data_IF_396233809767
#
_entry.id   IF_396233809767
#
_cell.length_a   1.000
_cell.length_b   1.000
_cell.length_c   1.000
_cell.angle_alpha   90.00
_cell.angle_beta   90.00
_cell.angle_gamma   90.00
#
_symmetry.space_group_name_H-M   'P 1'
#
loop_
_entity.id
_entity.type
_entity.pdbx_description
1 polymer ?
#
# COMPACT_ATOMS: atom_id res chain seq x y z
N UNK A 1 -48.09 13.08 97.81
CA UNK A 1 -48.54 12.85 99.26
C UNK A 1 -46.99 13.14 99.65
N UNK A 2 -46.31 13.74 100.37
CA UNK A 2 -46.97 14.62 101.83
C UNK A 2 -45.84 15.51 101.84
N UNK A 3 -46.15 16.86 102.06
CA UNK A 3 -46.05 17.70 102.94
C UNK A 3 -45.41 17.95 104.49
N UNK A 4 -44.72 18.81 104.49
CA UNK A 4 -44.72 19.32 106.21
C UNK A 4 -43.73 19.13 106.57
N UNK A 5 -43.19 19.90 106.40
CA UNK A 5 -42.41 20.79 108.25
C UNK A 5 -42.18 20.24 109.61
N UNK A 6 -41.19 20.37 110.40
CA UNK A 6 -40.73 20.30 111.45
C UNK A 6 -39.38 19.41 112.00
N UNK A 7 -38.07 20.06 112.61
CA UNK A 7 -38.17 21.39 113.46
C UNK A 7 -37.37 20.85 114.47
N UNK A 8 -36.36 21.77 114.74
CA UNK A 8 -35.66 21.85 116.24
C UNK A 8 -34.45 21.28 115.81
N UNK A 9 -33.31 22.93 116.61
CA UNK A 9 -32.37 23.26 117.46
C UNK A 9 -31.57 22.43 117.82
N UNK A 10 -30.23 22.80 117.59
CA UNK A 10 -29.22 23.14 118.73
C UNK A 10 -27.70 23.51 118.11
N UNK A 11 -27.04 24.19 118.97
CA UNK A 11 -26.06 25.33 118.63
C UNK A 11 -24.89 24.61 119.13
N UNK A 12 -23.56 25.15 118.58
CA UNK A 12 -22.23 24.62 119.34
C UNK A 12 -21.38 26.04 118.68
N UNK A 13 -20.40 26.04 119.05
CA UNK A 13 -19.88 27.67 118.58
C UNK A 13 -18.41 27.30 117.81
N UNK A 14 -17.93 28.20 117.02
CA UNK A 14 -16.43 28.34 116.22
C UNK A 14 -16.40 29.53 116.32
N UNK A 15 -14.66 29.94 116.82
CA UNK A 15 -14.49 31.34 116.64
C UNK A 15 -13.98 32.22 116.05
N UNK A 16 -13.87 33.50 116.32
CA UNK A 16 -14.12 34.54 115.59
C UNK A 16 -13.45 34.67 114.20
N UNK A 17 -13.67 35.10 113.09
CA UNK A 17 -13.24 35.83 112.12
C UNK A 17 -12.58 37.63 112.06
N UNK A 18 -11.29 37.85 111.59
CA UNK A 18 -11.41 39.16 111.63
C UNK A 18 -11.94 39.92 110.51
N UNK A 19 -12.68 41.33 110.38
CA UNK A 19 -13.30 42.28 109.32
C UNK A 19 -11.46 42.20 108.41
N UNK A 20 -11.05 41.49 107.57
CA UNK A 20 -10.92 42.31 105.84
C UNK A 20 -11.98 43.25 105.43
N UNK A 21 -11.36 44.72 105.74
CA UNK A 21 -12.13 46.00 105.38
C UNK A 21 -11.92 45.63 103.71
N UNK A 22 -12.76 46.31 102.92
CA UNK A 22 -12.73 46.33 101.57
C UNK A 22 -11.93 47.91 101.19
N UNK A 23 -10.58 47.27 100.73
CA UNK A 23 -9.83 48.29 99.72
C UNK A 23 -10.09 48.80 98.84
N UNK A 24 -10.30 50.06 98.73
CA UNK A 24 -10.32 51.04 97.71
C UNK A 24 -8.93 51.08 97.10
N UNK A 25 -8.72 49.95 95.72
CA UNK A 25 -7.23 50.07 95.48
C UNK A 25 -7.05 51.01 94.18
N UNK A 26 -6.56 51.73 93.96
CA UNK A 26 -6.00 52.51 92.64
C UNK A 26 -4.34 52.04 93.17
N UNK A 27 -4.16 51.36 91.39
CA UNK A 27 -2.36 51.10 91.94
C UNK A 27 -2.10 52.53 92.55
N UNK A 28 -0.56 51.63 93.37
CA UNK A 28 0.03 52.94 93.97
C UNK A 28 0.72 53.54 92.88
N UNK A 29 1.24 55.00 92.62
CA UNK A 29 1.71 55.73 91.93
C UNK A 29 3.18 55.62 90.71
N UNK A 30 3.78 54.34 91.96
CA UNK A 30 5.11 53.78 91.22
C UNK A 30 4.49 52.83 90.16
N UNK A 31 3.40 52.08 89.98
CA UNK A 31 2.78 51.09 89.71
C UNK A 31 2.76 51.73 88.20
N UNK A 32 1.52 52.57 88.23
CA UNK A 32 1.08 53.54 87.01
C UNK A 32 2.14 53.80 86.33
N UNK A 33 3.51 54.42 86.81
CA UNK A 33 4.34 55.08 86.20
C UNK A 33 5.26 53.95 85.59
N UNK A 34 5.50 52.50 85.94
CA UNK A 34 6.36 51.62 85.17
C UNK A 34 5.45 50.84 84.39
N UNK A 35 3.96 51.31 84.37
CA UNK A 35 3.38 50.62 83.46
C UNK A 35 2.82 51.64 82.09
N UNK A 36 2.84 52.92 82.70
CA UNK A 36 3.39 54.05 81.14
C UNK A 36 4.68 54.01 81.28
N UNK A 37 5.71 53.88 81.72
CA UNK A 37 7.27 54.10 80.77
C UNK A 37 7.02 52.66 79.52
N UNK A 38 6.51 51.46 80.50
CA UNK A 38 6.06 50.11 79.66
C UNK A 38 5.29 50.58 78.42
N UNK A 39 4.44 50.94 78.36
CA UNK A 39 3.81 51.68 77.56
C UNK A 39 4.26 52.08 75.85
N UNK A 40 5.30 53.47 76.93
CA UNK A 40 5.62 54.07 75.69
C UNK A 40 7.08 53.30 75.39
N UNK A 41 7.93 52.51 76.20
CA UNK A 41 9.24 51.66 75.37
C UNK A 41 8.55 50.51 74.83
N UNK A 42 6.85 49.98 74.93
CA UNK A 42 6.37 49.04 73.43
C UNK A 42 6.20 49.85 72.33
N UNK A 43 5.81 51.26 72.64
CA UNK A 43 5.23 52.06 71.65
C UNK A 43 6.75 52.59 70.58
N UNK A 44 7.72 53.06 71.64
CA UNK A 44 8.81 52.98 70.88
C UNK A 44 9.57 51.73 69.76
N UNK A 45 9.77 50.67 70.97
CA UNK A 45 10.09 49.34 70.00
C UNK A 45 9.11 48.89 68.54
N UNK A 46 7.96 49.41 68.92
CA UNK A 46 6.75 49.12 67.85
C UNK A 46 6.93 49.94 66.75
N UNK A 47 7.34 51.35 66.94
CA UNK A 47 7.98 52.23 65.98
C UNK A 47 9.20 51.78 65.31
N UNK A 48 10.01 51.71 66.01
CA UNK A 48 11.19 51.17 65.71
C UNK A 48 10.77 49.90 64.47
N UNK A 49 10.43 49.00 65.07
CA UNK A 49 10.30 47.41 64.15
C UNK A 49 9.23 47.75 62.87
N UNK A 50 8.26 48.75 63.50
CA UNK A 50 8.09 49.53 61.83
C UNK A 50 8.82 50.36 60.92
N UNK A 51 9.44 51.05 61.16
CA UNK A 51 10.66 51.69 60.64
C UNK A 51 11.43 51.04 59.66
N UNK A 52 11.86 50.00 60.99
CA UNK A 52 12.80 49.03 60.19
C UNK A 52 12.41 48.41 58.91
N UNK A 53 10.91 47.62 58.84
CA UNK A 53 9.97 47.47 57.93
C UNK A 53 9.71 47.96 57.01
N UNK A 54 9.77 49.45 57.40
CA UNK A 54 9.30 50.06 56.12
C UNK A 54 10.96 50.96 55.08
N UNK A 55 12.09 50.66 55.48
CA UNK A 55 13.22 50.88 55.09
C UNK A 55 13.29 49.46 54.65
N UNK A 56 12.87 48.48 54.85
CA UNK A 56 13.70 47.33 54.22
C UNK A 56 12.46 46.94 52.75
N UNK A 57 11.10 47.24 53.55
CA UNK A 57 9.97 47.12 52.20
C UNK A 57 10.34 47.60 50.74
N UNK A 58 10.91 48.80 50.71
CA UNK A 58 11.08 49.33 49.34
C UNK A 58 11.89 48.74 48.40
N UNK A 59 13.06 47.99 49.36
CA UNK A 59 14.14 47.36 48.74
C UNK A 59 13.56 45.61 48.28
N UNK A 60 13.07 45.12 48.84
CA UNK A 60 11.83 44.22 48.90
C UNK A 60 11.25 44.02 47.45
N UNK A 61 10.47 45.53 47.80
CA UNK A 61 9.39 45.50 46.31
C UNK A 61 9.82 45.36 45.28
N UNK A 62 11.04 46.50 45.32
CA UNK A 62 11.89 46.40 43.55
C UNK A 62 12.81 45.10 43.35
N UNK A 63 13.08 44.12 44.58
CA UNK A 63 13.49 42.57 43.74
C UNK A 63 12.09 41.69 43.18
N UNK A 64 10.93 41.87 44.20
CA UNK A 64 9.70 41.10 43.70
C UNK A 64 9.28 41.74 41.96
N UNK A 65 9.24 42.97 42.52
CA UNK A 65 9.05 43.90 40.75
C UNK A 65 9.87 43.08 39.45
N UNK A 66 11.58 42.79 39.86
CA UNK A 66 12.04 42.61 38.88
C UNK A 66 12.19 41.29 38.62
N UNK A 67 11.64 40.20 39.75
CA UNK A 67 11.38 38.86 39.65
C UNK A 67 10.03 38.45 38.84
N UNK A 68 8.81 39.19 39.42
CA UNK A 68 7.93 39.56 38.40
C UNK A 68 8.07 39.75 36.89
N UNK A 69 9.05 41.39 36.68
CA UNK A 69 9.36 41.08 35.18
C UNK A 69 9.77 40.22 34.31
N UNK A 70 11.13 39.92 35.03
CA UNK A 70 12.06 38.65 34.45
C UNK A 70 10.50 37.28 34.09
N UNK A 71 9.50 37.09 35.03
CA UNK A 71 8.62 35.94 34.72
C UNK A 71 7.49 36.34 33.64
N UNK A 72 7.41 37.07 33.83
CA UNK A 72 6.28 37.67 32.67
C UNK A 72 7.44 37.38 31.18
N UNK A 73 8.40 38.32 30.97
CA UNK A 73 9.02 37.70 29.96
C UNK A 73 9.20 36.03 29.75
N UNK A 74 9.62 36.10 30.80
CA UNK A 74 9.76 34.25 30.50
C UNK A 74 8.33 33.50 30.13
N UNK A 75 7.24 34.19 30.37
CA UNK A 75 6.21 33.53 30.06
C UNK A 75 5.72 34.53 28.67
N UNK A 76 5.89 35.18 28.44
CA UNK A 76 6.03 35.58 27.01
C UNK A 76 6.71 34.51 26.02
N UNK A 77 8.00 34.08 26.32
CA UNK A 77 9.17 33.29 25.62
C UNK A 77 7.96 32.20 24.96
N UNK A 78 7.76 31.67 26.36
CA UNK A 78 7.02 30.50 26.12
C UNK A 78 5.62 30.31 25.47
N UNK A 79 4.76 31.42 25.43
CA UNK A 79 3.91 31.70 24.41
C UNK A 79 4.31 31.50 23.44
N UNK A 80 5.25 32.75 22.88
CA UNK A 80 5.49 32.45 21.33
C UNK A 80 5.98 30.92 20.87
N UNK A 81 6.95 29.99 21.63
CA UNK A 81 7.62 28.98 21.30
C UNK A 81 6.13 28.12 21.47
N UNK A 82 4.96 28.11 22.12
CA UNK A 82 3.94 27.30 21.88
C UNK A 82 3.66 27.66 20.84
N UNK A 83 3.57 28.69 20.06
CA UNK A 83 2.40 29.26 19.10
C UNK A 83 3.29 28.98 18.37
N UNK A 84 4.55 28.93 17.55
CA UNK A 84 5.29 28.14 16.56
C UNK A 84 5.25 26.95 16.48
N UNK A 85 5.64 26.39 17.82
CA UNK A 85 5.01 24.99 17.93
C UNK A 85 3.75 24.42 17.29
N UNK A 86 2.32 25.09 17.66
CA UNK A 86 0.86 24.89 17.13
C UNK A 86 1.45 25.02 15.54
N UNK A 87 2.03 26.21 15.05
CA UNK A 87 1.81 26.45 13.11
C UNK A 87 2.67 25.25 12.58
N UNK A 88 3.78 24.95 13.56
CA UNK A 88 4.69 23.60 13.05
C UNK A 88 3.92 22.28 13.15
N UNK A 89 3.24 22.10 13.84
CA UNK A 89 1.85 21.06 13.71
C UNK A 89 0.81 21.00 13.17
N UNK A 90 0.59 22.54 12.73
CA UNK A 90 -0.48 22.54 11.48
C UNK A 90 -0.23 22.60 10.19
N UNK A 91 1.13 22.95 10.16
CA UNK A 91 2.21 22.41 8.81
C UNK A 91 1.82 21.40 8.28
N UNK A 92 3.00 20.11 9.19
CA UNK A 92 2.97 18.77 9.43
C UNK A 92 1.47 18.21 8.73
N UNK A 93 0.97 18.64 9.13
CA UNK A 93 -0.95 17.98 9.61
C UNK A 93 -1.38 18.17 7.79
N UNK A 94 -0.99 19.42 7.36
CA UNK A 94 -1.18 19.45 6.08
C UNK A 94 -0.63 18.52 5.16
N UNK A 95 1.15 18.39 5.57
CA UNK A 95 1.48 17.25 4.89
C UNK A 95 1.36 15.98 4.63
N UNK A 96 0.93 15.69 5.86
CA UNK A 96 0.16 14.25 6.43
C UNK A 96 -0.64 13.92 5.57
N UNK A 97 -1.46 15.05 5.64
CA UNK A 97 -2.69 14.88 5.13
C UNK A 97 -2.83 14.88 3.57
N UNK A 98 -2.02 15.40 2.60
CA UNK A 98 -1.42 15.94 1.13
C UNK A 98 -1.23 14.01 0.40
N UNK A 99 0.33 13.65 1.18
CA UNK A 99 0.27 12.23 1.18
C UNK A 99 0.08 11.19 1.72
N UNK A 100 -1.07 11.09 2.20
CA UNK A 100 -2.11 10.36 2.70
C UNK A 100 -3.39 10.17 1.27
N UNK A 101 -3.48 11.08 1.00
CA UNK A 101 -4.56 11.61 -0.35
C UNK A 101 -3.72 11.12 -1.39
N UNK A 102 -2.81 11.27 -1.79
CA UNK A 102 -1.72 10.65 -2.89
C UNK A 102 -1.60 9.26 -2.61
N UNK A 103 -1.00 8.42 -1.57
CA UNK A 103 -0.90 7.11 -0.83
C UNK A 103 -2.67 6.52 -1.50
N UNK A 104 -3.64 7.16 -0.81
CA UNK A 104 -5.17 6.42 -1.38
C UNK A 104 -4.91 6.74 -3.13
N UNK A 105 -4.85 7.96 -3.84
CA UNK A 105 -4.84 7.55 -5.24
C UNK A 105 -3.74 6.70 -5.62
N UNK A 106 -2.79 7.11 -5.12
CA UNK A 106 -1.88 5.51 -5.77
C UNK A 106 -2.47 4.01 -5.80
N UNK A 107 -2.99 3.50 -4.37
CA UNK A 107 -3.44 2.37 -4.30
C UNK A 107 -4.87 2.02 -4.97
N UNK A 108 -5.80 3.25 -5.54
CA UNK A 108 -6.61 2.92 -6.68
C UNK A 108 -6.62 2.85 -7.82
N UNK A 109 -5.51 3.72 -8.21
CA UNK A 109 -4.87 3.23 -9.43
C UNK A 109 -4.30 1.99 -9.51
N UNK A 110 -3.65 1.28 -8.57
CA UNK A 110 -3.13 0.20 -8.22
C UNK A 110 -3.88 -0.79 -8.95
N UNK A 111 -4.71 -1.10 -8.29
CA UNK A 111 -6.27 -1.56 -8.20
C UNK A 111 -6.76 -1.95 -8.83
N UNK A 112 -6.86 -0.48 -10.50
CA UNK A 112 -7.86 -0.47 -11.40
C UNK A 112 -6.41 -1.03 -12.41
N UNK A 113 -5.02 -1.29 -12.36
CA UNK A 113 -4.26 -1.33 -13.37
C UNK A 113 -4.30 -2.96 -13.05
N UNK A 114 -4.24 -3.52 -12.00
CA UNK A 114 -4.04 -5.12 -11.44
C UNK A 114 -5.34 -5.53 -12.28
N UNK A 115 -6.33 -5.13 -12.46
CA UNK A 115 -7.65 -5.49 -12.92
C UNK A 115 -7.32 -5.30 -14.64
N UNK A 116 -6.91 -4.45 -15.04
CA UNK A 116 -6.50 -4.42 -16.94
C UNK A 116 -6.03 -5.25 -16.69
N UNK A 117 -4.50 -5.49 -16.32
CA UNK A 117 -3.46 -6.58 -16.41
C UNK A 117 -3.84 -7.62 -16.52
N UNK A 118 -5.18 -8.27 -15.42
CA UNK A 118 -5.90 -9.48 -15.45
C UNK A 118 -6.61 -9.46 -16.74
N UNK A 119 -7.14 -8.44 -17.23
CA UNK A 119 -8.04 -8.76 -18.38
C UNK A 119 -7.31 -8.48 -19.39
N UNK A 120 -6.19 -8.03 -19.60
CA UNK A 120 -5.49 -8.15 -20.89
C UNK A 120 -4.83 -9.58 -20.70
N UNK A 121 -4.07 -10.00 -19.82
CA UNK A 121 -3.19 -11.62 -20.02
C UNK A 121 -4.92 -12.44 -20.09
N UNK A 122 -5.66 -12.86 -19.51
CA UNK A 122 -6.78 -13.61 -20.14
C UNK A 122 -7.18 -13.33 -21.64
N UNK A 123 -7.33 -12.27 -22.09
CA UNK A 123 -7.29 -12.00 -23.16
C UNK A 123 -6.94 -12.12 -24.46
N UNK A 124 -5.43 -12.60 -23.75
CA UNK A 124 -3.84 -13.01 -24.83
C UNK A 124 -3.86 -14.35 -24.17
N UNK A 125 -3.97 -14.95 -23.37
CA UNK A 125 -4.27 -16.52 -23.16
C UNK A 125 -5.59 -17.00 -24.49
N UNK A 126 -7.03 -16.46 -24.58
CA UNK A 126 -7.68 -17.15 -25.09
C UNK A 126 -6.97 -16.87 -26.69
N UNK A 127 -6.73 -15.50 -27.12
CA UNK A 127 -6.00 -15.53 -28.37
C UNK A 127 -4.85 -16.38 -28.61
N UNK A 128 -4.22 -16.85 -27.59
CA UNK A 128 -3.24 -18.10 -28.06
C UNK A 128 -3.64 -19.92 -28.30
N UNK A 129 -5.05 -19.84 -27.31
CA UNK A 129 -6.05 -20.81 -27.59
C UNK A 129 -6.62 -20.65 -28.96
N UNK A 130 -6.84 -19.63 -29.47
CA UNK A 130 -7.78 -19.59 -30.55
C UNK A 130 -7.09 -19.31 -32.03
N UNK A 131 -5.70 -19.10 -31.73
CA UNK A 131 -5.28 -18.40 -32.94
C UNK A 131 -4.42 -20.06 -33.25
N UNK A 132 -4.36 -21.21 -33.35
CA UNK A 132 -4.24 -21.93 -34.00
C UNK A 132 -5.48 -22.77 -34.91
N UNK A 133 -6.91 -22.55 -34.33
CA UNK A 133 -7.49 -23.00 -35.03
C UNK A 133 -8.19 -22.00 -36.50
N UNK A 134 -8.30 -20.61 -35.86
CA UNK A 134 -8.12 -19.85 -36.60
C UNK A 134 -7.61 -19.81 -38.19
N UNK A 135 -5.68 -19.59 -37.78
CA UNK A 135 -4.73 -20.32 -38.57
C UNK A 135 -5.14 -21.66 -39.72
N UNK A 136 -5.50 -22.76 -39.04
CA UNK A 136 -6.28 -23.61 -39.90
C UNK A 136 -7.39 -23.57 -40.44
N UNK A 137 -8.26 -22.97 -39.98
CA UNK A 137 -9.49 -22.26 -40.79
C UNK A 137 -9.22 -21.43 -42.07
N UNK A 138 -8.41 -20.78 -42.22
CA UNK A 138 -7.85 -19.51 -43.22
C UNK A 138 -6.93 -20.52 -44.15
N UNK A 139 -5.94 -21.60 -43.72
CA UNK A 139 -5.36 -22.31 -44.68
C UNK A 139 -6.30 -23.32 -45.63
N UNK A 140 -7.44 -23.91 -45.17
CA UNK A 140 -8.63 -24.46 -45.47
C UNK A 140 -9.25 -23.20 -46.47
N UNK A 141 -9.32 -22.25 -46.15
CA UNK A 141 -9.80 -21.02 -47.26
C UNK A 141 -9.04 -20.61 -48.25
N UNK A 142 -7.92 -20.83 -47.88
CA UNK A 142 -7.07 -20.44 -49.06
C UNK A 142 -5.30 -20.94 -49.48
N UNK A 143 -5.75 -22.83 -49.36
CA UNK A 143 -4.86 -23.63 -49.81
C UNK A 143 -4.37 -23.27 -51.25
N UNK A 144 -4.95 -22.53 -52.61
CA UNK A 144 -4.26 -21.74 -53.49
C UNK A 144 -3.00 -21.18 -53.18
N UNK A 145 -3.14 -20.17 -52.37
CA UNK A 145 -2.65 -18.84 -52.10
C UNK A 145 -1.34 -19.80 -51.03
N UNK A 146 -1.39 -20.92 -50.31
CA UNK A 146 -0.72 -21.52 -49.17
C UNK A 146 0.36 -22.58 -50.48
N UNK A 147 -0.39 -23.10 -51.25
CA UNK A 147 0.32 -24.00 -52.58
C UNK A 147 1.32 -22.81 -53.08
N UNK A 148 1.38 -21.62 -53.97
CA UNK A 148 1.73 -20.71 -54.54
C UNK A 148 3.06 -20.10 -53.25
N UNK A 149 2.77 -20.07 -52.13
CA UNK A 149 3.44 -19.46 -52.10
C UNK A 149 4.47 -20.92 -50.66
N UNK A 150 4.32 -22.12 -50.86
CA UNK A 150 5.32 -22.99 -50.64
C UNK A 150 5.85 -23.49 -51.73
N UNK A 151 5.51 -23.47 -52.91
CA UNK A 151 6.19 -23.81 -54.09
C UNK A 151 6.58 -22.17 -54.83
N UNK A 152 7.00 -21.33 -54.29
CA UNK A 152 7.50 -19.96 -54.66
C UNK A 152 9.03 -20.44 -55.13
N UNK A 153 9.75 -21.01 -54.10
CA UNK A 153 11.24 -21.37 -54.37
C UNK A 153 11.57 -22.55 -53.60
N UNK A 154 12.36 -23.11 -54.54
CA UNK A 154 12.92 -24.69 -54.46
C UNK A 154 13.46 -25.07 -52.54
N UNK A 155 13.64 -23.59 -52.25
CA UNK A 155 14.18 -23.65 -50.63
C UNK A 155 12.53 -23.77 -49.92
N UNK A 156 11.62 -23.09 -50.51
CA UNK A 156 10.48 -23.16 -49.56
C UNK A 156 9.19 -24.53 -49.43
N UNK A 157 9.80 -25.03 -50.72
CA UNK A 157 8.85 -26.22 -50.87
C UNK A 157 10.00 -27.11 -50.26
N UNK A 158 11.08 -27.04 -50.52
CA UNK A 158 12.17 -28.06 -49.25
C UNK A 158 11.58 -28.33 -47.86
N UNK A 159 11.33 -26.65 -47.24
CA UNK A 159 10.62 -26.59 -46.08
C UNK A 159 9.70 -27.01 -45.63
N UNK A 160 8.55 -26.64 -46.59
CA UNK A 160 7.35 -27.20 -46.74
C UNK A 160 7.48 -28.61 -46.77
N UNK A 161 8.04 -29.29 -47.07
CA UNK A 161 8.24 -31.20 -47.49
C UNK A 161 8.76 -31.36 -45.92
N UNK A 162 9.61 -30.58 -45.73
CA UNK A 162 10.41 -31.12 -44.19
C UNK A 162 9.22 -31.17 -42.99
N UNK A 163 8.18 -30.15 -43.02
CA UNK A 163 6.94 -29.77 -42.21
C UNK A 163 6.32 -31.03 -42.19
N UNK A 164 5.67 -31.49 -43.55
CA UNK A 164 4.52 -32.27 -43.61
C UNK A 164 5.48 -33.73 -43.57
N UNK A 165 6.93 -33.83 -43.75
CA UNK A 165 7.17 -35.36 -43.31
C UNK A 165 7.49 -35.54 -41.32
N UNK A 166 7.38 -34.36 -40.86
CA UNK A 166 7.10 -34.61 -38.99
C UNK A 166 5.87 -35.44 -39.22
N UNK A 167 4.64 -35.33 -39.94
CA UNK A 167 3.28 -35.82 -39.63
C UNK A 167 3.32 -37.18 -40.27
N UNK A 168 2.84 -37.87 -39.66
CA UNK A 168 2.73 -39.51 -40.27
C UNK A 168 1.54 -39.49 -41.75
N UNK A 169 0.44 -38.73 -41.78
CA UNK A 169 0.10 -38.45 -42.89
C UNK A 169 0.76 -37.59 -44.00
N UNK A 170 1.53 -36.87 -43.19
CA UNK A 170 2.49 -36.43 -44.43
C UNK A 170 3.36 -37.22 -45.22
N UNK A 171 4.02 -38.06 -44.52
CA UNK A 171 5.08 -39.21 -45.11
C UNK A 171 4.21 -40.17 -45.80
N UNK A 172 3.12 -40.52 -45.59
CA UNK A 172 1.77 -41.45 -46.25
C UNK A 172 2.03 -40.62 -47.91
N UNK A 173 1.35 -39.15 -47.88
CA UNK A 173 1.07 -38.57 -48.88
C UNK A 173 2.52 -38.12 -49.60
N UNK A 174 3.79 -38.23 -49.14
CA UNK A 174 5.00 -37.97 -49.87
C UNK A 174 5.37 -39.29 -50.78
N UNK A 175 5.47 -40.15 -49.77
CA UNK A 175 5.47 -41.60 -50.42
C UNK A 175 4.46 -41.77 -51.60
N UNK A 176 3.36 -41.96 -51.46
CA UNK A 176 2.75 -42.17 -52.45
C UNK A 176 3.18 -40.89 -53.82
N UNK A 177 3.69 -39.66 -53.69
CA UNK A 177 3.81 -38.93 -54.93
C UNK A 177 5.17 -39.47 -55.47
N UNK A 178 6.01 -39.98 -54.78
CA UNK A 178 6.88 -40.41 -54.72
C UNK A 178 6.94 -41.54 -55.48
N UNK A 179 6.05 -42.79 -54.80
CA UNK A 179 5.32 -44.24 -56.02
C UNK A 179 4.97 -43.93 -56.98
N UNK A 180 3.86 -42.87 -57.31
CA UNK A 180 3.54 -42.32 -58.28
C UNK A 180 4.43 -41.92 -59.39
N UNK A 181 5.37 -41.10 -59.08
CA UNK A 181 6.53 -40.81 -60.05
C UNK A 181 7.58 -41.82 -60.44
N UNK A 182 7.90 -42.82 -59.63
CA UNK A 182 9.27 -43.69 -59.85
C UNK A 182 7.81 -44.62 -60.81
N UNK A 183 6.39 -44.86 -60.82
CA UNK A 183 6.01 -46.05 -61.95
C UNK A 183 5.51 -45.57 -63.16
N UNK A 184 5.06 -43.91 -62.92
CA UNK A 184 4.93 -43.12 -64.39
C UNK A 184 6.32 -42.65 -64.93
N UNK A 185 7.80 -42.63 -64.35
CA UNK A 185 9.00 -43.19 -64.95
C UNK A 185 8.84 -44.07 -65.75
N UNK A 186 8.96 -45.78 -65.07
CA UNK A 186 8.94 -46.86 -65.31
C UNK A 186 8.06 -46.96 -66.77
N UNK A 187 6.65 -46.61 -66.92
CA UNK A 187 6.16 -46.23 -67.60
C UNK A 187 6.45 -45.82 -69.13
N UNK A 188 6.93 -44.80 -68.69
CA UNK A 188 7.54 -43.73 -70.23
C UNK A 188 8.83 -44.43 -70.23
N UNK A 189 9.73 -44.93 -69.51
CA UNK A 189 11.18 -46.28 -69.93
C UNK A 189 10.29 -47.00 -70.91
N UNK A 190 8.87 -47.95 -70.25
CA UNK A 190 8.50 -49.28 -71.22
C UNK A 190 8.03 -48.43 -72.40
N UNK A 191 7.32 -47.44 -72.59
CA UNK A 191 6.95 -46.39 -73.73
C UNK A 191 8.24 -46.45 -74.87
N UNK A 192 8.90 -45.30 -74.49
CA UNK A 192 10.33 -45.90 -75.03
C UNK A 192 11.04 -46.68 -75.78
N UNK A 193 10.74 -48.20 -75.06
CA UNK A 193 11.44 -48.82 -75.48
C UNK A 193 10.51 -49.62 -76.71
N UNK A 194 8.68 -49.64 -76.33
CA UNK A 194 8.46 -50.41 -76.89
C UNK A 194 8.41 -49.46 -78.50
N UNK A 195 7.83 -48.38 -78.63
CA UNK A 195 8.34 -47.44 -79.65
C UNK A 195 9.77 -47.26 -80.57
N UNK A 196 10.73 -47.61 -80.17
CA UNK A 196 11.79 -48.16 -80.54
C UNK A 196 11.94 -49.19 -81.39
N UNK A 197 11.03 -50.29 -80.53
CA UNK A 197 11.65 -52.06 -81.27
C UNK A 197 10.23 -51.72 -82.37
N UNK A 198 9.21 -50.93 -82.29
CA UNK A 198 8.18 -51.01 -83.21
C UNK A 198 8.87 -50.77 -84.69
N UNK A 199 9.95 -49.74 -84.19
CA UNK A 199 10.46 -48.27 -85.52
C UNK A 199 11.64 -49.76 -86.02
N UNK A 200 12.34 -50.77 -85.56
CA UNK A 200 13.04 -51.34 -85.43
C UNK A 200 12.80 -52.88 -86.51
N UNK A 201 11.40 -53.88 -86.29
CA UNK A 201 10.74 -54.44 -86.23
C UNK A 201 9.39 -54.46 -86.74
N UNK A 202 9.34 -54.64 -88.03
CA UNK A 202 7.73 -54.06 -88.53
C UNK A 202 6.65 -55.24 -88.11
N UNK A 203 6.77 -56.60 -86.97
CA UNK A 203 6.33 -57.61 -87.07
C UNK A 203 6.68 -57.87 -84.97
N UNK A 204 6.96 -56.46 -85.04
CA UNK A 204 7.19 -56.45 -82.90
C UNK A 204 5.66 -56.48 -82.79
N UNK A 205 5.77 -57.37 -81.44
CA UNK A 205 4.94 -58.37 -80.37
C UNK A 205 5.67 -58.12 -78.87
N UNK A 206 4.90 -57.25 -78.42
CA UNK A 206 5.66 -57.32 -77.22
C UNK A 206 5.56 -58.79 -76.22
N UNK A 207 4.28 -59.67 -76.53
CA UNK A 207 4.84 -60.89 -75.68
C UNK A 207 5.29 -61.89 -76.01
N UNK A 208 5.65 -61.43 -77.72
CA UNK A 208 7.03 -62.43 -78.32
C UNK A 208 8.50 -62.36 -77.67
N UNK A 209 8.39 -60.79 -77.20
CA UNK A 209 9.85 -60.58 -76.57
C UNK A 209 9.66 -60.55 -74.72
N UNK A 210 8.54 -61.04 -74.60
CA UNK A 210 8.54 -61.48 -73.17
C UNK A 210 8.30 -60.00 -72.38
N UNK A 211 7.89 -59.01 -72.99
CA UNK A 211 8.06 -57.29 -72.25
C UNK A 211 6.62 -57.63 -72.06
N UNK A 212 6.19 -56.35 -71.02
CA UNK A 212 5.09 -56.44 -70.34
C UNK A 212 4.10 -55.62 -71.35
N UNK A 213 2.56 -56.25 -71.40
CA UNK A 213 1.96 -55.78 -72.32
C UNK A 213 1.39 -54.13 -72.28
N UNK A 214 1.55 -53.75 -73.44
CA UNK A 214 1.43 -51.44 -73.53
C UNK A 214 0.39 -51.38 -74.29
N UNK A 215 -1.02 -50.97 -74.15
CA UNK A 215 -2.11 -50.35 -75.37
C UNK A 215 -1.07 -49.11 -75.67
N UNK A 216 -0.38 -49.13 -76.60
CA UNK A 216 -0.05 -48.23 -77.58
C UNK A 216 -1.52 -47.08 -77.98
N UNK A 217 -1.80 -45.91 -76.81
CA UNK A 217 -3.14 -45.16 -77.85
C UNK A 217 -2.58 -44.93 -78.98
N UNK A 218 -3.42 -45.23 -79.93
CA UNK A 218 -3.48 -45.43 -81.27
C UNK A 218 -3.85 -43.70 -81.56
N UNK A 219 -2.76 -42.92 -82.09
CA UNK A 219 -3.47 -41.44 -81.87
C UNK A 219 -4.13 -41.86 -83.65
N UNK A 220 -5.51 -42.04 -83.11
CA UNK A 220 -6.25 -41.44 -84.50
C UNK A 220 -6.52 -40.11 -84.07
N UNK A 221 -6.77 -39.34 -85.42
CA UNK A 221 -7.28 -37.88 -85.12
C UNK A 221 -8.30 -37.66 -84.79
N UNK A 222 -7.98 -37.04 -83.49
CA UNK A 222 -9.68 -36.59 -82.91
C UNK A 222 -10.14 -35.67 -84.12
N UNK A 223 -11.32 -35.72 -85.09
CA UNK A 223 -11.68 -34.75 -86.01
C UNK A 223 -12.90 -34.09 -85.47
N UNK A 224 -13.01 -32.82 -85.94
CA UNK A 224 -13.73 -31.71 -85.57
C UNK A 224 -14.70 -31.78 -84.53
#
# INVERSE_FOLDING_TARGET
MVAGYGGSNRVARVPPKPMKQRGTGYPPRATLRRLRAKVTQMGEDGLDALEQLAEDSPSRSLQLEEKLERAEAHNRGLQDLTAWQLEEMAYLSRVAGRANAEILQLKEENTQLMGEVSQLKEGAELKEKEFPRRAKQWMEENVVEVARVLTSTPERTMEGFKLLYREENGKEMITQIGSYGFMSGKKRDREASHAILAETDPNFNAKAYGLAPYRMKSLLPLSP
#
